data_IF_001661793907
#
_entry.id   IF_001661793907
#
_cell.length_a   1.000
_cell.length_b   1.000
_cell.length_c   1.000
_cell.angle_alpha   90.00
_cell.angle_beta   90.00
_cell.angle_gamma   90.00
#
_symmetry.space_group_name_H-M   'P 1'
#
loop_
_entity.id
_entity.type
_entity.pdbx_description
1 polymer ?
#
# COMPACT_ATOMS: atom_id res chain seq x y z
N UNK A 1 -12.24 0.18 9.50
CA UNK A 1 -11.03 -0.63 10.18
C UNK A 1 -9.79 -0.19 9.98
N UNK A 2 -8.92 -0.02 10.82
CA UNK A 2 -7.86 0.75 10.87
C UNK A 2 -6.35 0.21 11.24
N UNK A 3 -5.65 -0.19 10.38
CA UNK A 3 -4.57 -0.84 10.47
C UNK A 3 -2.87 0.14 10.53
N UNK A 4 -1.94 -0.20 11.35
CA UNK A 4 -0.50 0.02 11.09
C UNK A 4 -0.22 -0.16 10.06
N UNK A 5 0.80 0.57 10.15
CA UNK A 5 1.90 0.21 8.65
C UNK A 5 2.93 -1.05 8.91
N UNK A 6 2.64 -1.51 9.70
CA UNK A 6 3.35 -2.72 10.19
C UNK A 6 2.63 -3.69 9.89
N UNK A 7 1.33 -3.78 10.14
CA UNK A 7 0.21 -4.74 9.57
C UNK A 7 -0.10 -4.46 8.41
N UNK A 8 -0.01 -3.58 7.33
CA UNK A 8 0.01 -3.54 6.32
C UNK A 8 1.35 -3.97 5.73
N UNK A 9 2.20 -3.77 6.27
CA UNK A 9 3.37 -5.00 5.69
C UNK A 9 3.02 -5.92 5.70
N UNK A 10 2.47 -6.82 7.02
CA UNK A 10 2.37 -8.39 6.80
C UNK A 10 1.26 -8.80 6.17
N UNK A 11 0.12 -7.96 5.91
CA UNK A 11 -0.84 -8.37 5.43
C UNK A 11 -0.96 -8.47 3.75
N UNK A 12 -0.22 -6.95 3.03
CA UNK A 12 0.08 -6.85 2.04
C UNK A 12 1.55 -7.03 1.45
N UNK A 13 2.29 -7.71 2.19
CA UNK A 13 3.49 -7.55 1.43
C UNK A 13 4.17 -6.27 1.14
N UNK A 14 3.63 -5.24 1.42
CA UNK A 14 4.35 -3.87 1.06
C UNK A 14 4.95 -3.14 1.78
N UNK A 15 6.29 -2.79 1.27
CA UNK A 15 7.31 -2.05 2.33
C UNK A 15 7.02 -0.70 2.52
N UNK A 16 7.72 -0.27 4.12
CA UNK A 16 7.11 0.74 4.73
C UNK A 16 7.46 1.77 3.77
N UNK A 17 8.77 1.85 2.92
CA UNK A 17 8.89 2.98 2.10
C UNK A 17 8.27 2.95 1.08
N UNK A 18 7.33 2.14 0.43
CA UNK A 18 6.27 2.22 -0.75
C UNK A 18 5.03 3.07 -0.17
N UNK A 19 4.72 2.62 1.25
CA UNK A 19 3.79 3.07 1.65
C UNK A 19 3.72 5.00 2.33
N UNK A 20 5.13 5.14 2.69
CA UNK A 20 5.71 6.57 2.43
C UNK A 20 5.27 7.31 1.25
N UNK A 21 6.14 6.86 0.73
CA UNK A 21 6.27 7.65 -0.91
C UNK A 21 4.47 7.82 -1.16
N UNK A 22 3.61 6.35 -1.66
CA UNK A 22 2.33 6.47 -1.44
C UNK A 22 1.36 7.89 -0.38
N UNK A 23 1.91 7.81 0.38
CA UNK A 23 1.55 8.87 1.83
C UNK A 23 1.66 10.24 1.06
N UNK A 24 3.40 10.56 0.91
CA UNK A 24 3.15 11.99 0.30
C UNK A 24 2.99 12.73 -0.71
N UNK A 25 2.62 11.34 -1.98
CA UNK A 25 1.84 11.26 -3.02
C UNK A 25 0.37 11.38 -2.71
N UNK A 26 -0.70 11.20 -1.95
CA UNK A 26 -1.54 11.59 -1.51
C UNK A 26 -2.53 10.34 -2.06
N UNK A 27 -2.05 9.46 -2.11
CA UNK A 27 -2.51 7.23 -2.66
C UNK A 27 -3.24 7.14 -1.16
N UNK A 28 -2.74 7.37 -0.39
CA UNK A 28 -2.63 6.91 0.63
C UNK A 28 -2.70 7.81 2.07
N UNK A 29 -4.22 8.38 3.09
CA UNK A 29 -3.85 8.95 4.39
C UNK A 29 -3.40 8.66 5.32
N UNK A 30 -2.48 8.95 5.90
CA UNK A 30 -2.30 8.72 7.31
C UNK A 30 -3.13 9.39 8.53
N UNK A 31 -3.88 8.50 9.29
CA UNK A 31 -4.85 9.47 10.41
C UNK A 31 -3.44 10.05 11.41
N UNK A 32 -4.10 10.62 12.29
CA UNK A 32 -4.01 11.33 13.55
C UNK A 32 -3.31 10.02 14.63
N UNK A 33 -3.81 9.13 14.90
CA UNK A 33 -3.47 8.20 15.24
C UNK A 33 -2.45 7.29 14.55
N UNK A 34 -1.81 7.49 13.31
CA UNK A 34 -0.93 6.90 12.70
C UNK A 34 -1.14 5.61 12.30
N UNK A 35 -2.41 5.01 12.31
CA UNK A 35 -2.80 4.21 11.46
C UNK A 35 -3.61 4.65 9.58
N UNK A 36 -3.68 4.03 8.94
CA UNK A 36 -4.25 3.85 7.67
C UNK A 36 -6.02 2.98 7.58
N UNK A 37 -6.69 3.70 7.48
CA UNK A 37 -8.23 3.12 6.87
C UNK A 37 -7.77 1.85 5.52
N UNK A 38 -8.50 0.35 5.92
CA UNK A 38 -8.58 -0.40 4.90
C UNK A 38 -9.07 0.09 3.64
N UNK A 39 -10.14 0.41 3.84
CA UNK A 39 -10.66 1.26 2.54
C UNK A 39 -9.84 1.60 1.83
N UNK A 40 -8.48 2.51 2.23
CA UNK A 40 -8.08 3.05 1.31
C UNK A 40 -6.58 2.40 0.63
N UNK A 41 -6.32 1.29 1.77
CA UNK A 41 -5.50 0.21 1.33
C UNK A 41 -5.76 -0.99 0.15
N UNK A 42 -7.36 -0.90 0.55
CA UNK A 42 -7.55 -2.20 -0.52
C UNK A 42 -7.87 -1.31 -1.83
N UNK A 43 -8.12 0.14 -2.04
CA UNK A 43 -8.69 1.16 -3.45
C UNK A 43 -7.02 0.93 -3.86
N UNK A 44 -5.97 1.12 -2.70
CA UNK A 44 -4.67 1.28 -3.71
C UNK A 44 -3.77 0.48 -4.20
N UNK A 45 -4.09 -0.91 -3.65
CA UNK A 45 -3.49 -2.25 -3.53
C UNK A 45 -4.11 -3.85 -3.71
N UNK A 46 -5.41 -3.37 -3.80
CA UNK A 46 -6.48 -4.56 -3.57
C UNK A 46 -6.70 -5.12 -2.36
N UNK A 47 -7.08 -6.44 -2.33
CA UNK A 47 -7.24 -7.44 -1.41
C UNK A 47 -5.97 -7.51 -0.63
N UNK A 48 -5.90 -7.82 0.56
CA UNK A 48 -4.76 -8.61 1.13
C UNK A 48 -4.27 -9.70 0.56
N UNK A 49 -3.54 -9.94 -0.44
CA UNK A 49 -2.68 -10.95 -0.64
C UNK A 49 -2.05 -11.21 0.28
N UNK A 50 -2.45 -12.57 1.18
CA UNK A 50 -1.52 -13.63 2.32
C UNK A 50 -0.22 -14.28 1.60
N UNK A 51 0.68 -13.17 1.23
CA UNK A 51 1.99 -13.81 0.96
C UNK A 51 2.64 -15.08 1.50
N UNK A 52 2.08 -16.30 1.64
CA UNK A 52 3.01 -17.19 1.92
C UNK A 52 3.74 -17.26 0.65
N UNK A 53 5.14 -16.91 1.22
CA UNK A 53 6.65 -16.78 0.42
C UNK A 53 6.65 -16.75 -1.00
N UNK A 54 7.21 -15.89 -1.60
CA UNK A 54 7.93 -15.89 -2.85
C UNK A 54 6.86 -16.08 -4.29
N UNK A 55 6.20 -14.32 -4.47
CA UNK A 55 6.64 -14.16 -5.60
C UNK A 55 5.80 -12.60 -5.78
N UNK A 56 5.91 -12.41 -7.23
CA UNK A 56 5.92 -10.69 -7.76
C UNK A 56 7.19 -9.64 -7.06
N UNK A 57 8.01 -9.82 -7.18
CA UNK A 57 8.50 -8.82 -8.37
C UNK A 57 7.84 -7.64 -9.46
N UNK A 58 7.38 -6.91 -9.90
CA UNK A 58 6.89 -6.11 -10.62
C UNK A 58 5.22 -5.84 -10.45
N UNK A 59 5.15 -4.51 -10.66
CA UNK A 59 4.25 -3.59 -11.39
C UNK A 59 3.82 -2.37 -10.62
N UNK A 60 4.77 -1.65 -10.55
CA UNK A 60 4.20 0.19 -10.59
C UNK A 60 4.80 0.38 -11.92
N UNK A 61 4.01 0.14 -12.90
CA UNK A 61 3.89 0.37 -14.31
C UNK A 61 3.97 2.12 -14.28
N UNK A 62 4.35 2.83 -13.92
CA UNK A 62 4.18 4.54 -14.75
C UNK A 62 3.77 4.62 -16.18
N UNK A 63 2.78 4.44 -16.61
CA UNK A 63 2.17 4.83 -18.04
C UNK A 63 2.22 6.40 -17.63
N UNK A 64 2.71 6.98 -18.01
CA UNK A 64 2.61 8.12 -18.44
C UNK A 64 2.80 8.12 -20.47
N UNK A 65 2.04 8.07 -20.53
CA UNK A 65 2.02 7.87 -22.45
C UNK A 65 1.53 9.20 -22.89
N UNK A 66 1.77 10.15 -22.89
CA UNK A 66 1.92 11.65 -24.21
C UNK A 66 0.69 11.51 -24.51
N UNK A 67 -0.04 12.51 -24.70
CA UNK A 67 -0.60 13.99 -25.65
C UNK A 67 0.52 15.18 -25.72
#
# INVERSE_FOLDING_TARGET
MQITIQELQNQWGIARSTVYKHIKAGRLTRLANGKIDVSEIVRVYGEPSKNTGRDKKTSAVESHDNT
#
